data_IF_948978803958
#
_entry.id   IF_948978803958
#
_cell.length_a   1.000
_cell.length_b   1.000
_cell.length_c   1.000
_cell.angle_alpha   90.00
_cell.angle_beta   90.00
_cell.angle_gamma   90.00
#
_symmetry.space_group_name_H-M   'P 1'
#
loop_
_entity.id
_entity.type
_entity.pdbx_description
1 polymer ?
#
# COMPACT_ATOMS: atom_id res chain seq x y z
N UNK A 1 -6.00 -20.86 8.90
CA UNK A 1 -6.10 -19.95 7.88
C UNK A 1 -6.58 -21.44 6.96
N UNK A 2 -7.78 -20.84 6.01
CA UNK A 2 -8.52 -21.36 5.23
C UNK A 2 -7.17 -21.85 3.64
N UNK A 3 -6.91 -22.75 3.54
CA UNK A 3 -5.92 -22.62 2.61
C UNK A 3 -6.85 -22.71 0.70
N UNK A 4 -6.20 -21.87 -0.03
CA UNK A 4 -7.00 -21.44 -1.32
C UNK A 4 -5.78 -21.93 -2.47
N UNK A 5 -6.39 -22.97 -3.86
CA UNK A 5 -5.46 -23.35 -4.75
C UNK A 5 -4.83 -21.56 -5.17
N UNK A 6 -4.19 -20.81 -4.65
CA UNK A 6 -3.83 -20.08 -5.34
C UNK A 6 -2.43 -19.73 -5.09
N UNK A 7 -1.57 -19.19 -6.36
CA UNK A 7 -0.15 -18.87 -6.32
C UNK A 7 0.00 -17.48 -5.95
N UNK A 8 1.13 -17.25 -5.02
CA UNK A 8 1.21 -16.07 -4.73
C UNK A 8 2.15 -15.14 -5.30
N UNK A 9 1.25 -14.15 -5.74
CA UNK A 9 2.21 -12.98 -6.51
C UNK A 9 2.84 -11.85 -5.77
N UNK A 10 2.33 -11.06 -4.74
CA UNK A 10 2.87 -9.98 -4.15
C UNK A 10 1.58 -9.90 -2.91
N UNK A 11 1.88 -8.76 -1.73
CA UNK A 11 1.49 -8.17 -0.83
C UNK A 11 1.70 -6.91 -1.06
N UNK A 12 0.91 -6.00 -1.46
CA UNK A 12 0.80 -4.56 -1.32
C UNK A 12 0.38 -3.85 -0.01
N UNK A 13 0.82 -2.52 0.60
CA UNK A 13 -0.02 -1.45 1.37
C UNK A 13 -0.51 -0.74 0.37
N UNK A 14 -1.98 -0.73 1.19
CA UNK A 14 -2.59 0.23 0.17
C UNK A 14 -2.63 1.96 0.52
N UNK A 15 -2.44 1.93 1.87
CA UNK A 15 -2.50 3.35 2.48
C UNK A 15 -1.17 3.72 3.14
N UNK A 16 -0.02 2.73 3.19
CA UNK A 16 1.02 3.12 3.67
C UNK A 16 1.25 3.93 4.91
N UNK A 17 2.14 4.95 5.04
CA UNK A 17 2.29 5.92 6.12
C UNK A 17 0.56 6.90 6.17
N UNK A 18 -0.06 7.16 5.10
CA UNK A 18 -1.26 8.25 5.37
C UNK A 18 -1.77 8.15 6.72
N UNK A 19 -1.97 7.27 6.99
CA UNK A 19 -2.67 7.34 8.84
C UNK A 19 -2.13 7.92 9.61
N UNK A 20 -0.21 8.24 9.54
CA UNK A 20 0.45 8.86 10.33
C UNK A 20 0.87 9.68 9.78
N UNK A 21 0.62 9.98 8.66
CA UNK A 21 1.33 11.70 7.98
C UNK A 21 -0.62 12.21 7.46
N UNK A 22 -1.72 11.96 8.25
CA UNK A 22 -2.68 12.10 7.86
C UNK A 22 -3.36 13.93 7.64
N UNK A 23 -2.90 14.71 8.59
CA UNK A 23 -2.38 15.63 8.52
C UNK A 23 -1.92 16.93 7.35
N UNK A 24 -0.94 16.21 7.28
CA UNK A 24 0.06 16.60 6.11
C UNK A 24 -0.89 16.44 4.70
N UNK A 25 -1.10 15.02 4.32
CA UNK A 25 -1.08 14.15 3.49
C UNK A 25 -3.07 14.69 2.81
N UNK A 26 -3.90 15.35 4.17
CA UNK A 26 -4.75 16.16 3.46
C UNK A 26 -5.21 17.35 3.30
N UNK A 27 -3.89 18.19 3.55
CA UNK A 27 -3.38 19.36 3.31
C UNK A 27 -2.90 19.79 1.84
N UNK A 28 -2.27 18.54 1.29
CA UNK A 28 -1.39 18.58 -0.34
C UNK A 28 -2.73 18.82 -0.99
N UNK A 29 -2.13 19.99 -1.94
CA UNK A 29 -2.53 20.25 -3.21
C UNK A 29 -2.52 19.09 -4.04
N UNK A 30 -3.01 19.16 -5.50
CA UNK A 30 -2.84 18.43 -6.22
C UNK A 30 -1.44 17.47 -6.92
N UNK A 31 -0.30 18.74 -7.10
CA UNK A 31 0.72 18.90 -7.54
C UNK A 31 1.48 18.13 -6.29
N UNK A 32 1.42 18.19 -5.22
CA UNK A 32 1.92 17.54 -4.24
C UNK A 32 1.65 16.13 -3.90
N UNK A 33 -0.13 15.66 -4.32
CA UNK A 33 -0.11 14.73 -4.03
C UNK A 33 -0.28 13.45 -5.27
N UNK A 34 -0.47 14.31 -5.94
CA UNK A 34 0.95 13.55 -7.10
C UNK A 34 2.00 12.75 -6.85
N UNK A 35 2.94 13.77 -6.07
CA UNK A 35 4.74 13.20 -5.33
C UNK A 35 4.14 12.26 -4.26
N UNK A 36 3.20 12.48 -3.35
CA UNK A 36 3.00 11.57 -2.35
C UNK A 36 2.53 10.21 -2.63
N UNK A 37 2.04 10.09 -4.53
CA UNK A 37 1.38 8.83 -4.59
C UNK A 37 2.56 8.46 -6.03
N UNK A 38 3.44 8.85 -6.29
CA UNK A 38 5.07 8.69 -6.90
C UNK A 38 5.39 7.80 -5.08
N UNK A 39 5.47 8.76 -4.69
CA UNK A 39 5.68 7.66 -3.49
C UNK A 39 6.01 6.70 -2.96
N UNK A 40 4.18 6.41 -2.23
CA UNK A 40 3.34 5.76 -2.54
C UNK A 40 3.65 4.15 -3.21
N UNK A 41 3.71 4.63 -4.25
CA UNK A 41 4.05 3.37 -5.55
C UNK A 41 5.26 3.23 -5.71
N UNK A 42 6.06 3.50 -5.35
CA UNK A 42 7.34 3.17 -5.30
C UNK A 42 7.64 2.09 -3.79
N UNK A 43 7.50 2.36 -2.47
CA UNK A 43 7.08 1.88 -1.39
C UNK A 43 5.93 0.80 -1.30
N UNK A 44 4.63 0.83 -2.04
CA UNK A 44 4.03 -0.03 -1.83
C UNK A 44 4.14 -1.29 -1.19
N UNK A 45 5.11 -1.95 -2.18
CA UNK A 45 5.61 -3.55 -2.26
C UNK A 45 6.76 -3.72 -1.44
N UNK A 46 6.87 -2.73 -0.66
CA UNK A 46 8.29 -2.91 0.48
C UNK A 46 7.22 -3.88 1.82
N UNK A 47 7.71 -5.25 1.85
CA UNK A 47 7.49 -5.95 2.89
C UNK A 47 7.64 -5.58 4.08
N UNK A 48 8.89 -4.60 4.34
CA UNK A 48 9.61 -4.31 5.49
C UNK A 48 8.51 -2.85 5.70
N UNK A 49 8.06 -2.12 4.81
CA UNK A 49 6.96 -1.27 5.11
C UNK A 49 5.47 -1.22 5.35
N UNK A 50 4.91 -2.32 4.87
CA UNK A 50 3.72 -3.00 4.46
C UNK A 50 3.14 -2.83 6.26
N UNK A 51 3.74 -3.19 7.57
CA UNK A 51 2.88 -3.23 8.71
C UNK A 51 2.33 -1.43 9.15
N UNK A 52 2.58 -0.57 8.49
CA UNK A 52 2.50 1.13 8.45
C UNK A 52 1.39 1.08 8.03
N UNK A 53 0.44 -0.06 6.85
CA UNK A 53 -0.51 0.31 6.53
C UNK A 53 -2.15 -0.22 6.96
N UNK A 54 -2.79 0.47 7.18
CA UNK A 54 -4.15 0.02 7.60
C UNK A 54 -4.14 -1.12 7.32
N UNK A 55 -4.52 -1.38 6.14
CA UNK A 55 -4.84 -2.16 4.86
C UNK A 55 -3.54 -2.87 4.16
N UNK A 56 -4.05 -3.80 3.81
CA UNK A 56 -2.94 -4.71 2.47
C UNK A 56 -3.57 -5.62 1.77
N UNK A 57 -3.48 -5.46 0.21
CA UNK A 57 -3.99 -6.23 -0.68
C UNK A 57 -3.41 -6.90 -0.93
N UNK A 58 -3.09 -8.45 -0.85
CA UNK A 58 -3.26 -9.71 -1.02
C UNK A 58 -3.34 -10.10 -2.26
N UNK A 59 -2.82 -10.41 -3.67
CA UNK A 59 -2.49 -10.54 -5.24
C UNK A 59 -2.16 -11.99 -5.22
N UNK A 60 -3.37 -12.54 -5.77
CA UNK A 60 -2.98 -14.06 -6.06
C UNK A 60 -3.20 -14.65 -7.50
N UNK A 61 -2.86 -15.69 -7.95
CA UNK A 61 -3.41 -16.46 -9.17
C UNK A 61 -4.12 -17.36 -9.09
N UNK A 62 -5.29 -17.78 -9.08
CA UNK A 62 -5.73 -19.06 -9.09
C UNK A 62 -5.23 -20.44 -10.45
N UNK A 63 -5.16 -21.06 -9.65
CA UNK A 63 -3.91 -22.54 -10.19
C UNK A 63 -5.26 -23.24 -11.10
#
# INVERSE_FOLDING_TARGET
>A
MKEYPLDYITTVATDGLSAILRDYVNDLNDEEFKVWLDYHYKSCERKDLAGYSSHVLYIGRKK
#
